data_IF_274797688014
#
_entry.id   IF_274797688014
#
_cell.length_a   1.000
_cell.length_b   1.000
_cell.length_c   1.000
_cell.angle_alpha   90.00
_cell.angle_beta   90.00
_cell.angle_gamma   90.00
#
_symmetry.space_group_name_H-M   'P 1'
#
loop_
_entity.id
_entity.type
_entity.pdbx_description
1 polymer ?
#
# COMPACT_ATOMS: atom_id res chain seq x y z
N UNK A 1 2.99 -4.02 -10.87
CA UNK A 1 3.21 -3.06 -9.76
C UNK A 1 1.90 -3.47 -8.94
N UNK A 2 2.21 -3.48 -7.52
CA UNK A 2 0.99 -4.04 -6.69
C UNK A 2 1.07 -3.35 -5.41
N UNK A 3 1.54 -1.64 -5.85
CA UNK A 3 2.11 -1.31 -4.29
C UNK A 3 0.19 -0.88 -3.38
N UNK A 4 -0.60 -1.05 -4.00
CA UNK A 4 -2.02 -0.28 -3.66
C UNK A 4 -3.09 -1.12 -3.58
N UNK A 5 -2.80 -2.84 -3.84
CA UNK A 5 -3.55 -3.74 -3.38
C UNK A 5 -4.32 -3.54 -1.74
N UNK A 6 -5.56 -3.91 -2.15
CA UNK A 6 -6.09 -4.09 -0.21
C UNK A 6 -6.23 -2.29 -0.29
N UNK A 7 -6.46 -1.28 -1.09
CA UNK A 7 -6.23 0.12 -0.51
C UNK A 7 -7.95 0.65 -0.41
N UNK A 8 -8.87 0.87 -0.36
CA UNK A 8 -10.41 1.64 0.02
C UNK A 8 -10.07 2.72 0.47
N UNK A 9 -11.36 3.34 -0.11
CA UNK A 9 -11.74 4.81 0.19
C UNK A 9 -11.86 4.97 1.74
N UNK A 10 -11.14 6.18 2.46
CA UNK A 10 -11.69 6.38 3.74
C UNK A 10 -13.08 6.62 4.13
N UNK A 11 -13.61 6.69 5.51
CA UNK A 11 -14.80 7.06 5.74
C UNK A 11 -14.62 8.15 5.05
N UNK A 12 -15.43 8.75 4.49
CA UNK A 12 -16.38 10.34 4.04
C UNK A 12 -16.51 11.14 5.33
N UNK A 13 -16.94 10.68 5.98
CA UNK A 13 -17.36 11.93 7.41
C UNK A 13 -16.11 11.51 8.66
N UNK A 14 -15.19 10.69 8.14
CA UNK A 14 -13.98 10.85 9.18
C UNK A 14 -13.16 11.69 9.08
N UNK A 15 -12.48 11.85 10.01
CA UNK A 15 -11.29 13.24 10.07
C UNK A 15 -9.97 13.03 9.02
N UNK A 16 -9.80 12.02 8.60
CA UNK A 16 -8.86 11.71 7.24
C UNK A 16 -9.39 12.15 5.94
N UNK A 17 -10.75 11.96 5.70
CA UNK A 17 -11.12 12.64 4.06
C UNK A 17 -11.51 13.62 4.90
N UNK A 18 -11.64 14.53 5.90
CA UNK A 18 -11.34 16.32 5.68
C UNK A 18 -9.45 16.59 5.68
N UNK A 19 -9.16 16.05 5.78
CA UNK A 19 -7.30 16.16 5.63
C UNK A 19 -6.47 16.02 4.80
N UNK A 20 -7.57 15.70 3.39
CA UNK A 20 -7.01 15.13 2.02
C UNK A 20 -6.01 16.14 1.20
N UNK A 21 -5.28 16.07 0.54
CA UNK A 21 -4.95 16.93 -0.40
C UNK A 21 -5.56 17.14 -1.49
N UNK A 22 -5.82 18.05 -2.98
CA UNK A 22 -6.70 18.01 -4.15
C UNK A 22 -6.76 16.32 -4.50
N UNK A 23 -5.41 16.23 -4.95
CA UNK A 23 -4.83 14.91 -5.93
C UNK A 23 -5.15 13.89 -4.58
N UNK A 24 -5.10 13.52 -3.42
CA UNK A 24 -5.71 12.55 -2.35
C UNK A 24 -6.98 12.69 -2.26
N UNK A 25 -7.60 13.61 -3.20
CA UNK A 25 -9.08 13.66 -2.88
C UNK A 25 -9.54 12.75 -3.60
N UNK A 26 -9.19 13.23 -5.14
CA UNK A 26 -9.61 12.74 -6.51
C UNK A 26 -8.67 11.36 -6.27
N UNK A 27 -8.20 10.47 -5.77
CA UNK A 27 -7.82 9.27 -5.85
C UNK A 27 -8.71 8.34 -4.75
N UNK A 28 -9.02 9.29 -3.83
CA UNK A 28 -10.16 8.41 -2.53
C UNK A 28 -11.64 8.75 -3.12
N UNK A 29 -12.44 9.36 -4.52
CA UNK A 29 -12.93 9.31 -4.90
C UNK A 29 -12.69 8.05 -6.21
N UNK A 30 -12.07 8.20 -6.45
CA UNK A 30 -11.88 6.35 -7.31
C UNK A 30 -11.15 5.57 -6.33
N UNK A 31 -11.22 5.24 -5.84
CA UNK A 31 -11.59 4.07 -4.70
C UNK A 31 -12.48 4.29 -3.96
N UNK A 32 -13.76 4.93 -4.19
CA UNK A 32 -15.04 4.67 -3.46
C UNK A 32 -15.99 4.57 -4.48
N UNK A 33 -15.39 4.07 -6.11
CA UNK A 33 -16.11 3.49 -6.86
C UNK A 33 -15.67 1.95 -6.57
N UNK A 34 -17.11 1.26 -7.19
CA UNK A 34 -17.54 -0.30 -7.26
C UNK A 34 -16.58 -0.91 -7.88
N UNK A 35 -14.97 -0.44 -8.67
CA UNK A 35 -14.24 -0.82 -9.40
C UNK A 35 -13.30 -1.70 -8.87
N UNK A 36 -12.56 -1.33 -8.06
CA UNK A 36 -11.57 -1.81 -6.65
C UNK A 36 -11.68 -2.71 -5.32
N UNK A 37 -13.20 -2.10 -5.01
CA UNK A 37 -13.97 -3.07 -4.25
C UNK A 37 -14.81 -4.08 -4.71
N UNK A 38 -15.40 -4.48 -6.29
CA UNK A 38 -15.41 -5.32 -6.84
C UNK A 38 -14.62 -6.36 -6.54
N UNK A 39 -13.14 -5.56 -7.03
CA UNK A 39 -12.19 -6.95 -7.51
C UNK A 39 -11.40 -7.40 -6.10
N UNK A 40 -11.83 -6.72 -5.18
CA UNK A 40 -11.38 -7.42 -3.71
C UNK A 40 -12.51 -8.39 -3.62
N UNK A 41 -13.76 -8.18 -3.16
CA UNK A 41 -14.87 -9.11 -3.17
C UNK A 41 -14.55 -10.75 -4.28
N UNK A 42 -13.43 -10.76 -5.24
CA UNK A 42 -13.12 -11.73 -5.44
C UNK A 42 -11.81 -12.74 -5.13
N UNK A 43 -11.31 -12.02 -4.01
CA UNK A 43 -10.64 -12.92 -3.63
C UNK A 43 -10.75 -13.56 -2.55
N UNK A 44 -10.26 -15.07 -1.85
CA UNK A 44 -10.94 -15.82 -0.72
C UNK A 44 -10.13 -15.03 0.14
N UNK A 45 -8.87 -14.84 0.35
CA UNK A 45 -7.92 -14.95 1.10
C UNK A 45 -6.56 -14.21 0.89
N UNK A 46 -6.67 -12.98 1.52
CA UNK A 46 -5.62 -12.11 1.44
C UNK A 46 -3.97 -12.69 2.51
N UNK A 47 -2.92 -11.98 2.14
CA UNK A 47 -1.40 -12.04 2.51
C UNK A 47 -1.47 -10.63 3.28
N UNK A 48 -1.12 -9.82 3.85
CA UNK A 48 -0.67 -8.70 4.16
C UNK A 48 -0.02 -8.22 4.82
N UNK A 49 1.12 -8.09 4.51
CA UNK A 49 2.61 -7.87 4.96
C UNK A 49 2.69 -6.18 5.53
N UNK A 50 2.66 -6.00 7.09
CA UNK A 50 2.74 -4.82 7.33
C UNK A 50 4.05 -4.31 7.34
N UNK A 51 4.31 -3.14 7.26
CA UNK A 51 5.47 -2.08 7.47
C UNK A 51 5.36 -1.31 8.88
N UNK A 52 5.98 -1.25 9.93
CA UNK A 52 6.39 -0.80 10.96
C UNK A 52 6.86 0.84 10.17
N UNK A 53 7.51 0.86 10.06
CA UNK A 53 8.26 2.26 9.36
C UNK A 53 8.21 2.57 7.93
N UNK A 54 7.61 3.50 7.13
CA UNK A 54 7.97 3.64 5.90
C UNK A 54 8.75 3.82 5.53
N UNK A 55 9.53 4.80 6.35
CA UNK A 55 10.91 4.30 5.77
C UNK A 55 11.77 3.62 5.35
N UNK A 56 11.37 2.36 5.39
CA UNK A 56 12.10 1.60 5.11
C UNK A 56 11.91 0.77 3.72
N UNK A 57 10.73 1.16 3.03
CA UNK A 57 10.41 1.41 2.09
C UNK A 57 11.27 1.98 0.67
N UNK A 58 11.91 2.85 1.13
CA UNK A 58 12.92 4.06 0.24
C UNK A 58 14.12 2.85 0.03
N UNK A 59 14.70 2.61 1.25
CA UNK A 59 15.43 1.49 1.41
C UNK A 59 15.37 0.01 0.43
N UNK A 60 14.51 -0.24 0.58
CA UNK A 60 14.00 -1.65 -0.30
C UNK A 60 13.73 -1.48 -1.45
N UNK A 61 13.24 -0.01 -2.06
CA UNK A 61 12.97 0.29 -3.64
C UNK A 61 14.60 0.38 -4.27
N UNK A 62 15.37 1.17 -3.19
CA UNK A 62 16.55 1.29 -3.75
C UNK A 62 17.64 -0.13 -3.91
N UNK A 63 17.54 -0.83 -3.25
CA UNK A 63 17.77 -2.09 -2.88
C UNK A 63 17.48 -2.79 -4.63
N UNK A 64 16.32 -2.91 -5.02
CA UNK A 64 15.64 -3.46 -5.85
C UNK A 64 16.24 -2.90 -7.31
N UNK A 65 16.65 -1.75 -7.02
CA UNK A 65 16.53 -1.00 -8.19
C UNK A 65 18.35 -1.13 -8.07
N UNK A 66 19.12 -1.12 -7.30
CA UNK A 66 20.50 -1.38 -7.53
C UNK A 66 20.80 -2.84 -8.09
N UNK A 67 19.51 -3.89 -7.61
CA UNK A 67 19.76 -5.41 -7.54
C UNK A 67 19.75 -5.31 -9.30
N UNK A 68 18.59 -4.87 -9.75
CA UNK A 68 18.45 -4.46 -11.18
C UNK A 68 19.38 -3.89 -12.24
N UNK A 69 20.00 -2.98 -11.64
CA UNK A 69 21.10 -2.20 -12.41
C UNK A 69 22.33 -3.16 -12.69
N UNK A 70 22.49 -3.84 -11.67
CA UNK A 70 23.75 -4.85 -11.46
C UNK A 70 23.63 -6.03 -12.15
N UNK A 71 22.24 -6.56 -12.71
CA UNK A 71 22.13 -7.38 -13.61
C UNK A 71 21.75 -7.19 -15.19
N UNK A 72 21.49 -6.15 -14.99
CA UNK A 72 21.02 -5.89 -16.52
C UNK A 72 21.39 -4.39 -17.02
N UNK A 73 22.85 -3.91 -16.08
CA UNK A 73 23.56 -2.86 -16.90
C UNK A 73 22.52 -1.52 -16.16
N UNK A 74 23.75 -0.20 -15.73
CA UNK A 74 24.15 0.79 -15.31
C UNK A 74 22.87 2.02 -15.90
N UNK A 75 22.47 1.43 -17.42
CA UNK A 75 21.38 2.39 -17.96
C UNK A 75 20.20 2.01 -17.75
N UNK A 76 19.93 0.62 -17.32
CA UNK A 76 18.62 0.16 -16.94
C UNK A 76 18.34 0.34 -15.44
N UNK A 77 17.58 1.53 -14.96
CA UNK A 77 17.15 1.59 -14.15
C UNK A 77 16.46 3.57 -13.55
N UNK A 78 15.95 4.01 -12.85
CA UNK A 78 16.02 5.07 -11.70
C UNK A 78 17.49 5.64 -11.02
N UNK A 79 17.72 6.53 -11.06
CA UNK A 79 18.66 7.04 -10.48
C UNK A 79 18.50 7.10 -8.57
N UNK A 80 19.20 7.70 -7.37
CA UNK A 80 18.75 7.01 -6.39
C UNK A 80 17.75 8.38 -5.69
N UNK A 81 17.65 9.80 -6.87
CA UNK A 81 16.80 11.04 -6.60
C UNK A 81 15.67 10.43 -7.26
N UNK A 82 15.63 9.60 -7.98
CA UNK A 82 14.52 9.65 -9.22
C UNK A 82 13.74 8.42 -8.05
N UNK A 83 14.47 7.38 -7.46
CA UNK A 83 13.90 6.51 -6.58
C UNK A 83 13.34 7.25 -5.53
N UNK A 84 13.82 8.01 -4.86
CA UNK A 84 13.37 8.68 -3.92
C UNK A 84 12.25 9.37 -4.32
N UNK A 85 12.02 10.48 -5.46
CA UNK A 85 11.00 10.72 -6.00
C UNK A 85 9.72 9.99 -6.57
N UNK A 86 10.03 8.74 -7.27
CA UNK A 86 9.05 7.90 -6.84
C UNK A 86 8.19 7.47 -5.63
N UNK A 87 9.52 6.67 -4.59
CA UNK A 87 8.38 6.49 -3.64
C UNK A 87 7.81 7.47 -2.45
N UNK A 88 8.24 9.17 -2.92
CA UNK A 88 7.55 9.85 -2.11
C UNK A 88 6.02 9.92 -2.80
N UNK A 89 5.76 9.85 -3.77
CA UNK A 89 4.82 9.84 -4.44
C UNK A 89 3.25 9.06 -3.90
N UNK A 90 3.55 7.90 -3.24
CA UNK A 90 3.54 7.05 -3.11
C UNK A 90 2.65 6.58 -1.87
N UNK A 91 3.65 7.86 -0.47
CA UNK A 91 3.91 7.97 0.92
C UNK A 91 2.58 8.46 1.32
N UNK A 92 2.18 9.41 0.48
CA UNK A 92 0.46 10.18 0.78
C UNK A 92 -0.79 9.19 1.04
N UNK A 93 -0.82 7.93 -0.05
CA UNK A 93 -1.38 7.00 -0.04
C UNK A 93 -1.25 5.87 0.99
N UNK A 94 -0.32 5.80 1.49
CA UNK A 94 0.29 4.73 2.41
C UNK A 94 -0.25 5.48 3.85
N UNK A 95 0.01 6.40 4.13
CA UNK A 95 -0.52 7.13 5.42
C UNK A 95 -1.88 7.20 5.67
N UNK A 96 -2.53 7.22 4.50
CA UNK A 96 -4.49 7.29 4.01
C UNK A 96 -4.76 6.21 4.52
N UNK A 97 -4.33 5.05 3.82
CA UNK A 97 -5.32 3.72 3.20
C UNK A 97 -4.91 2.66 4.33
N UNK A 98 -3.40 3.01 4.50
CA UNK A 98 -3.26 1.54 5.43
C UNK A 98 -3.23 1.13 7.03
N UNK A 99 -3.96 2.50 7.15
CA UNK A 99 -4.28 2.41 8.67
C UNK A 99 -5.63 1.37 8.41
N UNK A 100 -6.64 1.33 7.74
CA UNK A 100 -7.84 0.54 7.36
C UNK A 100 -7.35 -0.63 7.21
N UNK A 101 -6.40 -0.94 6.13
CA UNK A 101 -6.19 -2.26 5.68
C UNK A 101 -5.45 -2.74 6.61
N UNK A 102 -4.92 -2.20 7.68
CA UNK A 102 -4.34 -2.72 8.52
C UNK A 102 -5.12 -3.22 9.98
N UNK A 103 -6.31 -2.62 10.09
CA UNK A 103 -7.66 -3.01 11.00
C UNK A 103 -8.22 -4.23 10.43
N UNK A 104 -8.08 -5.42 11.48
CA UNK A 104 -8.49 -6.90 11.09
C UNK A 104 -10.15 -6.30 11.39
N UNK A 105 -10.88 -5.76 11.87
CA UNK A 105 -12.31 -5.53 12.25
C UNK A 105 -13.15 -4.77 10.83
N UNK A 106 -12.10 -4.17 9.83
CA UNK A 106 -12.54 -3.71 8.92
C UNK A 106 -12.23 -4.42 7.56
N UNK A 107 -11.90 -5.70 7.69
CA UNK A 107 -11.66 -6.94 6.44
C UNK A 107 -12.84 -7.33 5.81
N UNK A 108 -13.51 -8.10 6.50
CA UNK A 108 -14.79 -8.43 5.64
C UNK A 108 -15.69 -6.90 5.19
N UNK A 109 -15.69 -6.02 5.50
CA UNK A 109 -16.46 -4.71 5.20
C UNK A 109 -15.40 -4.26 3.67
N UNK A 110 -14.09 -4.18 4.16
CA UNK A 110 -12.90 -2.90 2.67
C UNK A 110 -12.46 -4.45 2.14
N UNK A 111 -12.23 -5.64 2.53
CA UNK A 111 -11.82 -6.53 1.45
C UNK A 111 -12.77 -7.79 0.98
N UNK A 112 -13.88 -8.02 1.38
CA UNK A 112 -14.96 -8.38 1.06
C UNK A 112 -14.36 -9.93 1.52
N UNK A 113 -13.69 -10.41 2.19
CA UNK A 113 -13.63 -11.50 2.94
C UNK A 113 -14.63 -12.39 3.81
N UNK A 114 -14.76 -13.52 3.56
CA UNK A 114 -15.96 -14.13 4.28
C UNK A 114 -15.61 -14.22 5.85
N UNK A 115 -14.73 -14.26 6.54
CA UNK A 115 -14.12 -13.84 7.88
C UNK A 115 -12.93 -12.99 8.06
N UNK A 116 -12.29 -12.60 9.20
CA UNK A 116 -11.35 -12.44 9.32
C UNK A 116 -10.57 -13.22 9.61
N UNK A 117 -10.47 -14.61 9.24
CA UNK A 117 -9.18 -15.43 9.87
C UNK A 117 -8.74 -15.52 8.22
N UNK A 118 -9.61 -15.11 7.22
CA UNK A 118 -8.95 -15.24 5.75
C UNK A 118 -8.20 -14.28 5.31
N UNK A 119 -7.70 -13.44 6.38
CA UNK A 119 -6.86 -12.45 6.21
C UNK A 119 -5.53 -13.03 7.10
N UNK A 120 -4.36 -13.56 6.48
CA UNK A 120 -3.25 -13.68 7.00
C UNK A 120 -2.19 -12.41 7.29
N UNK A 121 -2.44 -12.05 8.48
CA UNK A 121 -1.51 -10.31 8.50
C UNK A 121 -0.26 -10.72 9.44
N UNK A 122 0.85 -9.95 8.89
CA UNK A 122 1.73 -10.16 9.72
C UNK A 122 3.03 -9.08 9.72
N UNK A 123 3.58 -8.13 10.36
CA UNK A 123 4.86 -7.44 10.49
C UNK A 123 5.77 -8.15 10.12
N UNK A 124 6.58 -6.95 9.14
CA UNK A 124 8.17 -7.01 9.06
C UNK A 124 8.71 -5.87 9.46
N UNK A 125 10.17 -6.68 10.16
CA UNK A 125 11.40 -5.11 10.67
C UNK A 125 11.90 -4.88 8.88
N UNK A 126 12.91 -4.18 9.30
CA UNK A 126 13.95 -3.38 7.72
C UNK A 126 14.67 -4.24 7.60
N UNK A 127 14.91 -5.48 8.03
CA UNK A 127 15.62 -6.29 7.56
C UNK A 127 14.84 -7.30 6.64
N UNK A 128 12.98 -7.37 6.88
CA UNK A 128 12.35 -8.29 5.97
C UNK A 128 12.07 -9.23 6.99
N UNK A 129 12.32 -9.55 8.38
CA UNK A 129 12.05 -10.49 9.25
C UNK A 129 10.98 -10.36 9.67
N UNK A 130 9.80 -11.19 9.26
CA UNK A 130 9.05 -11.34 10.62
C UNK A 130 8.83 -11.16 12.13
N UNK A 131 8.07 -10.40 12.67
CA UNK A 131 8.13 -9.88 14.12
C UNK A 131 6.23 -9.70 15.01
#
# INVERSE_FOLDING_TARGET
EGWMQGFTAVDPEGERASGLSREMSEINAILAQNGYSDMWRLMDVWLVIQVKQLDCIFKWRLQAETAMKAAYGQDKGMSDEEVKAFVESYIPAYETYLPDLYTPALHQEKLGVASTDDVFMFEVDPMRNPV
#
